data_IF_845768566141
#
_entry.id   IF_845768566141
#
_cell.length_a   1.000
_cell.length_b   1.000
_cell.length_c   1.000
_cell.angle_alpha   90.00
_cell.angle_beta   90.00
_cell.angle_gamma   90.00
#
_symmetry.space_group_name_H-M   'P 1'
#
loop_
_entity.id
_entity.type
_entity.pdbx_description
1 polymer ?
#
# COMPACT_ATOMS: atom_id res chain seq x y z
N UNK A 1 3.60 3.17 -16.63
CA UNK A 1 5.11 3.29 -15.51
C UNK A 1 5.24 4.14 -14.91
N UNK A 2 5.82 4.86 -15.48
CA UNK A 2 6.19 6.75 -15.38
C UNK A 2 5.46 7.36 -14.22
N UNK A 3 4.05 7.84 -14.57
CA UNK A 3 3.22 7.67 -13.37
C UNK A 3 3.07 7.30 -12.06
N UNK A 4 2.84 5.63 -12.44
CA UNK A 4 3.07 5.18 -10.98
C UNK A 4 4.37 5.41 -10.18
N UNK A 5 5.41 5.44 -10.71
CA UNK A 5 6.86 5.84 -9.98
C UNK A 5 6.07 7.25 -9.12
N UNK A 6 6.03 8.01 -10.22
CA UNK A 6 5.65 9.49 -9.54
C UNK A 6 4.51 9.70 -8.67
N UNK A 7 3.66 8.89 -8.83
CA UNK A 7 2.72 8.80 -7.87
C UNK A 7 3.25 8.31 -6.58
N UNK A 8 3.87 7.35 -6.31
CA UNK A 8 4.70 6.41 -5.14
C UNK A 8 5.67 7.40 -4.68
N UNK A 9 6.21 8.21 -5.25
CA UNK A 9 7.88 8.77 -4.93
C UNK A 9 7.98 9.33 -3.90
N UNK A 10 6.89 9.36 -2.87
CA UNK A 10 6.89 10.03 -1.61
C UNK A 10 5.53 10.06 -0.96
N UNK A 11 4.93 9.97 0.48
CA UNK A 11 4.24 9.96 1.02
C UNK A 11 3.97 10.54 2.60
N UNK A 12 5.07 11.16 2.90
CA UNK A 12 5.51 12.00 4.01
C UNK A 12 6.05 10.97 5.18
N UNK A 13 6.81 11.98 5.83
CA UNK A 13 7.67 11.13 6.96
C UNK A 13 7.01 10.96 7.89
N UNK A 14 5.83 10.28 8.03
CA UNK A 14 5.19 9.89 9.04
C UNK A 14 4.85 8.73 8.87
N UNK A 15 5.20 7.49 7.32
CA UNK A 15 5.57 6.48 7.28
C UNK A 15 6.26 5.69 7.71
N UNK A 16 6.48 4.55 7.69
CA UNK A 16 7.34 3.52 8.45
C UNK A 16 8.74 3.93 7.44
N UNK A 17 8.67 3.13 6.71
CA UNK A 17 9.84 3.36 6.11
C UNK A 17 10.75 5.05 5.74
N UNK A 18 9.87 6.03 5.84
CA UNK A 18 10.26 7.45 5.99
C UNK A 18 11.10 7.33 7.43
N UNK A 19 10.14 7.34 8.50
CA UNK A 19 10.41 7.53 9.75
C UNK A 19 12.11 6.92 10.11
N UNK A 20 11.72 5.41 9.53
CA UNK A 20 12.83 4.32 10.12
C UNK A 20 14.87 5.24 9.25
N UNK A 21 14.31 5.76 7.89
CA UNK A 21 14.95 6.42 7.15
C UNK A 21 15.98 7.46 7.55
N UNK A 22 14.94 8.43 8.56
CA UNK A 22 14.95 9.85 8.55
C UNK A 22 15.81 9.68 9.79
N UNK A 23 15.31 8.65 10.81
CA UNK A 23 15.77 8.24 12.39
C UNK A 23 17.53 7.70 12.03
N UNK A 24 17.69 6.81 11.06
CA UNK A 24 18.72 6.34 10.42
C UNK A 24 20.02 7.35 10.34
N UNK A 25 19.44 8.29 9.31
CA UNK A 25 20.26 9.41 9.15
C UNK A 25 20.41 10.48 9.87
N UNK A 26 19.86 10.19 11.13
CA UNK A 26 20.28 11.24 12.28
C UNK A 26 20.84 10.86 12.84
N UNK A 27 21.20 9.19 13.11
CA UNK A 27 21.99 8.26 13.85
C UNK A 27 23.44 8.38 13.26
N UNK A 28 23.77 9.65 12.40
CA UNK A 28 25.10 9.40 11.35
C UNK A 28 25.35 8.40 10.28
N UNK A 29 24.06 7.71 10.02
CA UNK A 29 24.90 6.63 9.11
C UNK A 29 24.61 7.37 7.34
N UNK A 30 25.76 6.80 6.72
CA UNK A 30 25.55 6.92 5.53
C UNK A 30 24.18 6.89 4.33
N UNK A 31 24.09 7.66 3.21
CA UNK A 31 22.94 7.19 2.32
C UNK A 31 22.46 5.77 1.90
N UNK A 32 23.56 4.82 1.91
CA UNK A 32 23.02 3.44 1.83
C UNK A 32 22.20 2.99 2.87
N UNK A 33 22.92 3.18 4.00
CA UNK A 33 22.49 2.30 5.09
C UNK A 33 21.06 3.04 5.91
N UNK A 34 21.07 4.33 5.07
CA UNK A 34 19.48 5.01 5.99
C UNK A 34 18.51 4.23 4.96
N UNK A 35 19.20 4.77 3.54
CA UNK A 35 17.81 3.98 2.64
C UNK A 35 17.58 2.65 3.33
N UNK A 36 18.40 2.05 3.38
CA UNK A 36 18.31 0.44 3.17
C UNK A 36 17.37 0.21 4.78
N UNK A 37 17.62 0.89 5.81
CA UNK A 37 16.38 0.86 6.98
C UNK A 37 15.26 0.94 6.74
N UNK A 38 14.88 2.10 5.89
CA UNK A 38 13.38 2.47 5.61
C UNK A 38 13.02 1.42 4.55
N UNK A 39 13.77 0.72 3.51
CA UNK A 39 13.30 0.01 2.35
C UNK A 39 12.95 -1.71 3.12
N UNK A 40 13.26 -1.95 4.80
CA UNK A 40 13.32 -3.11 4.85
C UNK A 40 11.89 -3.01 5.63
N UNK A 41 11.13 -1.72 6.05
CA UNK A 41 9.83 -1.96 6.00
C UNK A 41 8.81 -1.88 5.69
N UNK A 42 9.31 -2.02 4.57
CA UNK A 42 7.93 -2.30 3.01
C UNK A 42 7.99 -3.90 3.56
N UNK A 43 6.71 -4.17 2.94
CA UNK A 43 5.87 -5.43 3.59
C UNK A 43 4.44 -5.18 3.91
N UNK A 44 4.04 -6.54 4.20
CA UNK A 44 2.78 -6.46 4.22
C UNK A 44 1.92 -5.60 4.69
N UNK A 45 2.14 -4.83 5.77
CA UNK A 45 1.37 -3.28 6.51
C UNK A 45 1.94 -2.21 5.61
N UNK A 46 3.09 -2.19 5.46
CA UNK A 46 3.21 -0.70 4.31
C UNK A 46 4.01 -1.27 3.33
N UNK A 47 3.39 -0.88 2.11
CA UNK A 47 3.45 -0.99 0.83
C UNK A 47 3.06 -2.31 -0.35
N UNK A 48 2.52 -3.32 0.93
CA UNK A 48 2.07 -4.24 0.69
C UNK A 48 0.65 -4.04 -0.32
N UNK A 49 -0.28 -3.49 0.27
CA UNK A 49 -1.23 -3.51 -0.47
C UNK A 49 -1.85 -2.71 -1.95
N UNK A 50 -0.72 -2.46 -2.93
CA UNK A 50 -0.78 -2.67 -3.97
C UNK A 50 -1.09 -4.20 -4.82
N UNK A 51 -0.39 -4.78 -4.33
CA UNK A 51 -0.06 -6.31 -4.57
C UNK A 51 -0.84 -7.42 -4.45
N UNK A 52 -1.59 -7.02 -3.07
CA UNK A 52 -2.22 -7.45 -2.33
C UNK A 52 -4.21 -7.40 -3.34
N UNK A 53 -4.06 -5.89 -3.73
CA UNK A 53 -5.34 -5.50 -4.41
C UNK A 53 -5.13 -6.02 -5.74
N UNK A 54 -3.90 -6.05 -6.39
CA UNK A 54 -3.46 -6.63 -7.82
C UNK A 54 -4.13 -8.06 -7.73
N UNK A 55 -3.58 -8.85 -7.10
CA UNK A 55 -3.82 -10.20 -6.58
C UNK A 55 -5.45 -10.52 -6.72
N UNK A 56 -6.02 -9.58 -5.85
CA UNK A 56 -7.67 -10.42 -5.24
C UNK A 56 -8.43 -10.01 -6.32
N UNK A 57 -7.88 -8.86 -6.96
CA UNK A 57 -9.35 -8.38 -8.19
C UNK A 57 -8.62 -9.53 -9.28
N UNK A 58 -7.51 -10.09 -9.70
CA UNK A 58 -7.29 -10.27 -10.82
C UNK A 58 -7.78 -11.81 -10.94
N UNK A 59 -7.61 -12.18 -9.54
CA UNK A 59 -8.50 -13.18 -9.10
C UNK A 59 -10.07 -13.69 -9.23
N UNK A 60 -10.40 -12.49 -8.88
CA UNK A 60 -12.68 -12.57 -9.13
C UNK A 60 -12.61 -12.01 -10.43
N UNK A 61 -11.47 -11.57 -10.82
CA UNK A 61 -11.57 -11.15 -12.55
C UNK A 61 -11.56 -12.48 -13.58
N UNK A 62 -10.50 -13.42 -13.21
CA UNK A 62 -10.20 -14.64 -14.03
C UNK A 62 -11.07 -15.37 -13.55
N UNK A 63 -11.85 -15.34 -12.59
CA UNK A 63 -13.31 -16.58 -11.92
C UNK A 63 -13.93 -15.86 -12.52
N UNK A 64 -14.32 -15.08 -13.31
CA UNK A 64 -15.73 -14.11 -13.89
C UNK A 64 -16.99 -13.76 -12.63
N UNK A 65 -16.55 -13.52 -11.38
CA UNK A 65 -17.00 -13.12 -10.36
C UNK A 65 -17.65 -11.98 -10.71
N UNK A 66 -19.57 -11.66 -10.06
CA UNK A 66 -19.78 -10.36 -10.09
C UNK A 66 -19.14 -9.57 -8.47
N UNK A 67 -18.96 -8.08 -9.11
CA UNK A 67 -18.61 -7.25 -7.49
C UNK A 67 -19.21 -7.56 -6.61
N UNK A 68 -20.50 -8.10 -7.03
CA UNK A 68 -21.46 -8.22 -6.06
C UNK A 68 -20.77 -9.93 -4.74
N UNK A 69 -20.27 -10.90 -5.68
CA UNK A 69 -20.33 -11.99 -5.03
C UNK A 69 -18.39 -11.93 -4.68
N UNK A 70 -18.17 -10.94 -5.37
CA UNK A 70 -16.42 -11.21 -4.73
C UNK A 70 -16.47 -9.84 -3.74
N UNK A 71 -17.04 -8.95 -3.12
CA UNK A 71 -17.39 -8.40 -1.75
C UNK A 71 -17.91 -9.47 -0.99
N UNK A 72 -18.64 -10.21 -0.90
CA UNK A 72 -19.32 -11.12 -0.23
C UNK A 72 -18.57 -12.37 0.01
N UNK A 73 -17.97 -12.73 -1.09
CA UNK A 73 -17.10 -13.76 -0.74
C UNK A 73 -15.65 -13.41 0.51
N UNK A 74 -15.30 -11.77 0.08
CA UNK A 74 -13.86 -10.85 0.79
C UNK A 74 -14.47 -11.10 2.20
N UNK A 75 -16.03 -10.54 2.47
CA UNK A 75 -16.95 -10.43 3.89
C UNK A 75 -16.61 -11.67 4.46
N UNK A 76 -17.31 -12.76 3.70
CA UNK A 76 -17.33 -14.26 4.63
C UNK A 76 -16.09 -14.44 5.39
N UNK A 77 -14.64 -14.39 4.66
CA UNK A 77 -13.41 -15.33 4.68
C UNK A 77 -12.91 -14.04 5.84
N UNK A 78 -13.62 -12.93 6.10
CA UNK A 78 -13.60 -12.10 7.62
C UNK A 78 -11.74 -10.99 6.66
N UNK A 79 -11.90 -10.57 5.80
CA UNK A 79 -10.62 -9.94 4.93
C UNK A 79 -11.63 -8.19 4.24
N UNK A 80 -10.73 -7.42 4.77
CA UNK A 80 -11.31 -6.41 3.90
C UNK A 80 -11.01 -6.19 2.48
N UNK A 81 -11.55 -5.75 1.50
CA UNK A 81 -11.03 -5.63 -0.08
C UNK A 81 -9.89 -4.86 0.15
N UNK A 82 -8.41 -5.32 -0.07
CA UNK A 82 -7.37 -4.44 -0.40
C UNK A 82 -7.31 -3.94 -1.78
N UNK A 83 -7.06 -2.34 -1.05
CA UNK A 83 -7.16 -1.34 -2.22
C UNK A 83 -8.41 -0.28 -2.00
N UNK A 84 -9.45 -0.67 -1.27
CA UNK A 84 -10.98 -0.08 -0.95
C UNK A 84 -11.02 0.54 0.34
N UNK A 85 -11.20 1.88 0.21
CA UNK A 85 -11.41 2.44 1.53
C UNK A 85 -9.91 4.01 1.59
N UNK A 86 -10.23 4.72 2.23
CA UNK A 86 -9.70 6.03 2.42
C UNK A 86 -9.73 6.55 3.95
N UNK A 87 -8.98 7.56 4.85
CA UNK A 87 -8.95 7.85 6.03
C UNK A 87 -10.22 8.95 6.12
N UNK A 88 -9.77 10.05 5.02
CA UNK A 88 -10.60 11.35 4.80
C UNK A 88 -11.06 11.70 3.74
N UNK A 89 -10.42 11.41 2.10
CA UNK A 89 -11.52 11.17 1.09
C UNK A 89 -12.50 10.25 1.35
N UNK A 90 -13.45 10.49 0.48
CA UNK A 90 -15.12 10.23 -0.14
C UNK A 90 -15.56 9.78 -1.32
N UNK A 91 -16.78 10.05 -1.62
CA UNK A 91 -17.47 10.04 -2.86
C UNK A 91 -17.41 11.22 -3.19
N UNK A 92 -17.78 12.61 -2.15
CA UNK A 92 -18.22 13.44 -2.17
C UNK A 92 -17.28 14.12 -2.48
N UNK A 93 -15.79 14.19 -1.32
CA UNK A 93 -14.58 14.31 -1.33
C UNK A 93 -13.99 13.89 -2.04
N UNK A 94 -13.16 13.98 -3.40
CA UNK A 94 -12.16 12.77 -3.95
C UNK A 94 -11.00 13.34 -3.83
N UNK A 95 -10.14 12.04 -4.37
CA UNK A 95 -8.86 12.55 -4.17
C UNK A 95 -8.39 12.67 -5.36
#
# INVERSE_FOLDING_TARGET
>A
IEICIMLCADHGPCVSGAHNTIVTARAGKDLVSSLVSGLLTIGPRFGGAIDDAARYFKDACDRSLTPYEFVEGMKKKGIRVPGIGHRIKSRDNRD
#
